data_IF_123903587996
#
_entry.id   IF_123903587996
#
_cell.length_a   1.000
_cell.length_b   1.000
_cell.length_c   1.000
_cell.angle_alpha   90.00
_cell.angle_beta   90.00
_cell.angle_gamma   90.00
#
_symmetry.space_group_name_H-M   'P 1'
#
loop_
_entity.id
_entity.type
_entity.pdbx_description
1 polymer ?
#
# COMPACT_ATOMS: atom_id res chain seq x y z
N UNK A 1 6.01 -1.01 21.15
CA UNK A 1 6.85 -1.47 22.18
C UNK A 1 5.89 -1.10 23.65
N UNK A 2 6.28 -1.91 24.63
CA UNK A 2 5.71 -1.16 25.82
C UNK A 2 7.39 -0.45 26.11
N UNK A 3 7.07 0.56 26.97
CA UNK A 3 8.37 1.34 27.87
C UNK A 3 7.99 1.73 29.13
N UNK A 4 9.26 1.41 29.99
CA UNK A 4 9.21 1.49 31.66
C UNK A 4 9.88 2.95 31.91
N UNK A 5 8.94 3.99 32.53
CA UNK A 5 9.53 5.14 32.68
C UNK A 5 10.23 5.18 34.29
N UNK A 6 11.59 5.53 34.97
CA UNK A 6 11.75 5.33 35.88
C UNK A 6 12.36 6.96 36.02
N UNK A 7 12.20 7.80 36.62
CA UNK A 7 12.70 8.94 36.97
C UNK A 7 13.57 9.85 35.48
N UNK A 8 12.60 9.61 34.77
CA UNK A 8 12.78 10.41 33.75
C UNK A 8 14.08 9.58 32.80
N UNK A 9 14.10 8.28 32.72
CA UNK A 9 15.16 6.97 31.96
C UNK A 9 13.83 6.62 31.26
N UNK A 10 14.11 6.14 30.24
CA UNK A 10 13.02 5.10 28.99
C UNK A 10 13.89 3.50 29.17
N UNK A 11 13.31 2.29 29.64
CA UNK A 11 13.58 1.09 29.38
C UNK A 11 12.68 0.29 28.47
N UNK A 12 13.20 0.08 27.02
CA UNK A 12 12.66 -1.11 26.53
C UNK A 12 12.08 -2.10 26.90
N UNK A 13 11.07 -2.45 27.34
CA UNK A 13 10.54 -3.72 27.74
C UNK A 13 10.75 -4.75 26.66
N UNK A 14 11.25 -6.12 26.44
CA UNK A 14 11.06 -7.09 25.64
C UNK A 14 10.06 -8.33 26.59
N UNK A 15 9.32 -9.02 25.45
CA UNK A 15 8.83 -10.22 25.98
C UNK A 15 9.66 -11.16 26.59
N UNK A 16 9.51 -11.52 28.16
CA UNK A 16 10.32 -12.62 28.66
C UNK A 16 11.62 -12.19 29.14
N UNK A 17 11.83 -11.19 28.89
CA UNK A 17 12.61 -10.30 30.02
C UNK A 17 11.92 -9.28 30.88
N UNK A 18 13.21 -9.36 31.72
CA UNK A 18 12.91 -8.37 33.09
C UNK A 18 14.02 -7.33 33.18
N UNK A 19 13.26 -6.08 33.39
CA UNK A 19 14.21 -5.00 33.89
C UNK A 19 13.75 -4.38 35.14
N UNK A 20 14.47 -4.17 36.08
CA UNK A 20 14.44 -4.07 37.52
C UNK A 20 13.02 -4.41 38.00
N UNK A 21 12.97 -5.60 37.70
CA UNK A 21 12.07 -6.45 38.50
C UNK A 21 10.61 -6.83 37.74
N UNK A 22 10.42 -5.84 36.71
CA UNK A 22 9.31 -5.52 35.84
C UNK A 22 9.54 -6.29 34.68
N UNK A 23 8.67 -7.69 34.99
CA UNK A 23 8.34 -8.11 33.61
C UNK A 23 7.16 -8.09 32.70
N UNK A 24 7.62 -8.12 30.91
CA UNK A 24 6.41 -8.22 30.10
C UNK A 24 6.28 -9.38 29.66
N UNK A 25 4.96 -9.80 29.09
CA UNK A 25 4.93 -10.69 28.39
C UNK A 25 3.80 -10.24 27.29
N UNK A 26 3.24 -10.68 25.60
CA UNK A 26 2.28 -10.04 25.00
C UNK A 26 1.62 -11.48 24.56
N UNK A 27 0.34 -11.22 24.55
CA UNK A 27 -0.26 -12.18 23.23
C UNK A 27 -0.90 -11.70 22.26
N UNK A 28 -1.11 -12.04 20.83
CA UNK A 28 -1.63 -11.35 20.16
C UNK A 28 -3.30 -12.40 19.75
N UNK A 29 -3.91 -11.54 20.02
CA UNK A 29 -5.32 -11.85 19.35
C UNK A 29 -5.82 -12.66 18.03
N UNK A 30 -6.72 -13.13 17.45
CA UNK A 30 -6.97 -13.19 16.17
C UNK A 30 -7.08 -11.81 14.94
N UNK A 31 -6.60 -12.19 14.01
CA UNK A 31 -6.15 -11.28 12.77
C UNK A 31 -7.35 -11.39 12.21
N UNK A 32 -7.66 -10.05 12.04
CA UNK A 32 -9.10 -9.93 11.07
C UNK A 32 -8.39 -9.47 9.60
N UNK A 33 -8.54 -10.12 8.95
CA UNK A 33 -7.92 -9.65 7.74
C UNK A 33 -8.84 -8.68 6.72
N UNK A 34 -8.04 -7.86 6.53
CA UNK A 34 -8.96 -6.74 5.51
C UNK A 34 -8.37 -6.60 3.86
N UNK A 35 -7.49 -7.30 3.23
CA UNK A 35 -7.08 -7.27 1.83
C UNK A 35 -5.71 -8.55 1.98
N UNK A 36 -4.99 -8.88 1.49
CA UNK A 36 -4.13 -9.88 0.89
C UNK A 36 -2.74 -9.04 1.82
N UNK A 37 -2.25 -9.68 2.72
CA UNK A 37 -1.18 -9.18 3.54
C UNK A 37 -1.16 -7.93 4.06
N UNK A 38 -2.67 -7.27 4.27
CA UNK A 38 -3.22 -6.13 5.25
C UNK A 38 -4.57 -6.99 6.37
N UNK A 39 -4.08 -6.81 7.68
CA UNK A 39 -4.78 -7.43 8.84
C UNK A 39 -4.51 -6.52 9.92
N UNK A 40 -5.11 -6.73 11.44
CA UNK A 40 -5.57 -6.14 12.49
C UNK A 40 -5.77 -7.02 13.30
N UNK A 41 -5.07 -6.88 14.22
CA UNK A 41 -5.20 -7.63 15.53
C UNK A 41 -4.74 -6.52 16.77
N UNK A 42 -5.72 -7.21 17.86
CA UNK A 42 -5.38 -6.76 19.47
C UNK A 42 -4.21 -7.12 19.81
N UNK A 43 -3.51 -6.50 20.71
CA UNK A 43 -2.11 -7.63 21.08
C UNK A 43 -2.03 -6.54 22.85
N UNK A 44 -2.53 -8.03 23.36
CA UNK A 44 -2.26 -7.39 25.33
C UNK A 44 -1.22 -7.79 26.22
N UNK A 45 -0.94 -6.95 26.42
CA UNK A 45 0.67 -6.72 26.92
C UNK A 45 -0.04 -7.17 28.49
N UNK A 46 0.50 -8.03 29.39
CA UNK A 46 0.61 -8.66 30.35
C UNK A 46 2.15 -8.03 31.33
N UNK A 47 1.92 -6.98 32.26
CA UNK A 47 3.29 -6.58 33.15
C UNK A 47 2.97 -7.37 34.38
N UNK A 48 4.06 -7.62 35.21
CA UNK A 48 4.24 -7.77 36.24
C UNK A 48 5.25 -7.26 37.26
N UNK A 49 5.14 -6.61 38.11
CA UNK A 49 6.32 -6.46 39.08
C UNK A 49 6.42 -7.98 40.25
N UNK A 50 7.88 -8.56 39.96
CA UNK A 50 8.44 -9.50 40.95
C UNK A 50 8.88 -9.05 42.12
N UNK A 51 8.83 -7.96 42.84
CA UNK A 51 8.91 -7.44 43.99
C UNK A 51 7.02 -7.30 44.51
N UNK A 52 6.34 -7.43 44.08
CA UNK A 52 4.78 -7.89 44.30
C UNK A 52 4.40 -8.32 43.15
N UNK A 53 4.52 -9.34 43.17
CA UNK A 53 3.66 -10.94 41.99
C UNK A 53 2.35 -10.74 41.92
N UNK A 54 1.60 -10.33 42.85
CA UNK A 54 -0.06 -10.03 42.83
C UNK A 54 -0.07 -8.66 42.17
N UNK A 55 0.51 -8.08 41.92
CA UNK A 55 0.61 -6.62 41.33
C UNK A 55 0.65 -7.14 39.09
N UNK A 56 -0.30 -7.91 38.57
CA UNK A 56 -0.21 -8.07 37.09
C UNK A 56 -1.16 -6.93 36.67
N UNK A 57 -0.92 -6.40 35.60
CA UNK A 57 -1.40 -5.34 35.18
C UNK A 57 -1.48 -5.24 33.57
N UNK A 58 -3.03 -5.28 32.84
CA UNK A 58 -3.26 -5.42 31.54
C UNK A 58 -3.53 -4.49 30.36
N UNK A 59 -2.66 -4.08 29.29
CA UNK A 59 -2.67 -3.12 28.05
C UNK A 59 -3.08 -3.69 26.94
N UNK A 60 -3.79 -2.99 25.91
CA UNK A 60 -3.93 -3.40 24.84
C UNK A 60 -3.87 -2.34 24.07
N UNK A 61 -3.15 -3.06 22.59
CA UNK A 61 -2.58 -2.13 22.07
C UNK A 61 -3.57 -2.52 20.31
N UNK A 62 -4.10 -2.02 19.63
CA UNK A 62 -4.29 -2.29 18.20
C UNK A 62 -3.29 -2.70 16.99
N UNK A 63 -2.75 -3.28 16.86
CA UNK A 63 -1.52 -3.57 15.57
C UNK A 63 -2.39 -3.46 14.10
N UNK A 64 -2.23 -2.70 13.38
CA UNK A 64 -2.66 -2.53 12.00
C UNK A 64 -1.10 -2.79 11.12
N UNK A 65 -1.53 -4.16 10.47
CA UNK A 65 0.23 -4.42 9.25
C UNK A 65 -1.07 -4.25 7.84
N UNK A 66 0.25 -3.61 7.25
CA UNK A 66 -0.88 -3.19 5.88
C UNK A 66 0.36 -3.20 4.54
N UNK A 67 -0.37 -3.59 3.49
CA UNK A 67 0.85 -3.11 2.21
C UNK A 67 1.34 -2.11 2.07
N UNK A 68 2.48 -2.23 1.47
CA UNK A 68 3.59 -0.69 1.29
C UNK A 68 3.79 -1.38 -0.34
N UNK A 69 3.91 -2.19 -1.28
CA UNK A 69 3.53 -2.30 -2.60
C UNK A 69 2.72 -1.16 -3.47
N UNK A 70 3.56 -0.55 -4.22
CA UNK A 70 2.97 -0.08 -5.33
C UNK A 70 2.26 -0.88 -5.78
N UNK A 71 1.05 -0.10 -6.59
CA UNK A 71 -0.11 -0.90 -8.11
C UNK A 71 1.23 -0.99 -8.97
N UNK A 72 1.24 -2.33 -9.98
CA UNK A 72 1.51 -2.43 -11.03
C UNK A 72 0.95 -1.40 -12.33
N UNK A 73 1.08 -0.72 -13.18
CA UNK A 73 0.52 -0.14 -13.84
C UNK A 73 0.41 -0.46 -15.44
N UNK A 74 -0.10 -1.10 -16.17
CA UNK A 74 -0.21 -1.72 -17.40
C UNK A 74 -0.73 -0.73 -18.73
N UNK A 75 0.23 0.18 -19.22
CA UNK A 75 -0.13 1.22 -20.22
C UNK A 75 -0.52 0.67 -21.38
N UNK A 76 -1.43 1.56 -22.57
CA UNK A 76 -1.58 0.91 -23.92
C UNK A 76 -0.84 0.72 -24.52
N UNK A 77 -0.20 -0.54 -25.27
CA UNK A 77 0.62 -0.43 -26.03
C UNK A 77 -0.35 -0.70 -27.74
N UNK A 78 1.35 -0.61 -28.98
CA UNK A 78 0.60 -0.30 -29.90
C UNK A 78 1.63 -1.48 -30.95
N UNK A 79 1.19 -1.73 -32.08
CA UNK A 79 2.11 -2.80 -32.75
C UNK A 79 1.39 -2.10 -34.34
N UNK A 80 2.40 -1.35 -34.35
CA UNK A 80 2.21 -0.28 -36.37
C UNK A 80 2.35 -0.73 -37.40
N UNK A 81 3.26 -2.04 -37.08
CA UNK A 81 4.12 -2.25 -37.95
C UNK A 81 3.33 -4.16 -37.80
N UNK A 82 2.98 -4.69 -37.38
CA UNK A 82 1.76 -6.08 -37.26
C UNK A 82 2.94 -7.39 -37.05
N UNK A 83 3.84 -7.14 -35.97
CA UNK A 83 4.90 -7.80 -36.31
C UNK A 83 5.15 -8.89 -35.02
N UNK A 84 3.63 -8.07 -34.38
CA UNK A 84 3.56 -9.05 -32.51
C UNK A 84 4.65 -8.51 -31.90
N UNK A 85 5.11 -7.60 -31.92
CA UNK A 85 6.02 -7.10 -31.02
C UNK A 85 5.30 -5.60 -30.59
N UNK A 86 5.61 -4.89 -29.42
CA UNK A 86 4.92 -4.01 -29.31
C UNK A 86 5.60 -2.35 -29.66
N UNK A 87 5.35 -1.73 -30.43
CA UNK A 87 6.54 -0.62 -30.53
C UNK A 87 6.78 0.36 -29.11
N UNK A 88 7.79 0.86 -29.50
CA UNK A 88 7.97 1.31 -28.22
C UNK A 88 7.73 2.95 -27.62
N UNK A 89 7.02 3.72 -29.00
CA UNK A 89 6.66 4.81 -29.46
C UNK A 89 4.95 4.55 -28.98
N UNK A 90 4.11 5.39 -28.37
CA UNK A 90 2.88 5.42 -28.89
C UNK A 90 2.49 6.41 -29.66
N UNK A 91 2.01 6.24 -31.15
CA UNK A 91 1.80 6.95 -31.97
C UNK A 91 0.47 6.75 -32.57
N UNK A 92 -0.49 7.44 -32.47
CA UNK A 92 -1.57 7.46 -33.01
C UNK A 92 -1.70 8.41 -34.04
N UNK A 93 -1.91 7.96 -35.34
CA UNK A 93 -2.24 8.72 -36.58
C UNK A 93 -3.82 8.72 -36.79
N UNK A 94 -4.26 9.64 -37.61
CA UNK A 94 -5.48 9.66 -38.16
C UNK A 94 -6.51 8.26 -38.02
N UNK A 95 -6.92 7.55 -37.02
CA UNK A 95 -7.86 6.20 -37.12
C UNK A 95 -9.53 6.11 -37.07
N UNK A 96 -10.22 7.55 -36.63
CA UNK A 96 -11.54 8.08 -36.79
C UNK A 96 -12.02 7.87 -38.23
N UNK A 97 -11.69 6.90 -38.72
CA UNK A 97 -12.26 6.70 -40.17
C UNK A 97 -12.01 8.28 -41.56
N UNK A 98 -12.96 8.41 -42.18
CA UNK A 98 -13.10 10.00 -43.25
C UNK A 98 -12.83 11.28 -42.45
N UNK A 99 -12.81 11.48 -41.17
CA UNK A 99 -11.88 12.43 -40.46
C UNK A 99 -11.11 12.57 -39.89
N UNK A 100 -10.34 14.08 -39.69
CA UNK A 100 -9.18 14.14 -39.16
C UNK A 100 -9.06 14.50 -37.46
N UNK A 101 -9.14 13.35 -37.07
CA UNK A 101 -9.15 12.78 -35.48
C UNK A 101 -8.61 11.37 -35.32
N UNK A 102 -7.53 11.08 -34.26
CA UNK A 102 -7.47 10.14 -33.67
C UNK A 102 -8.13 9.83 -32.10
N UNK A 103 -8.30 8.72 -32.26
CA UNK A 103 -9.01 8.37 -30.43
C UNK A 103 -7.74 7.05 -30.26
N UNK A 104 -7.83 7.23 -29.12
CA UNK A 104 -6.90 6.34 -27.89
C UNK A 104 -7.74 5.99 -27.03
N UNK A 105 -7.95 4.62 -27.07
CA UNK A 105 -9.11 3.50 -26.00
C UNK A 105 -7.87 3.67 -24.76
N UNK A 106 -8.25 4.26 -23.98
CA UNK A 106 -7.75 4.05 -21.90
C UNK A 106 -8.98 2.98 -21.33
N UNK A 107 -10.15 2.53 -21.74
CA UNK A 107 -10.47 1.14 -21.89
C UNK A 107 -10.31 0.19 -22.51
N UNK A 108 -9.16 -0.21 -22.98
CA UNK A 108 -8.92 -1.19 -23.97
C UNK A 108 -7.86 -2.61 -22.45
N UNK A 109 -8.51 -3.25 -22.66
CA UNK A 109 -8.05 -4.29 -22.24
C UNK A 109 -6.66 -4.66 -21.73
N UNK A 110 -5.95 -3.86 -22.55
CA UNK A 110 -4.48 -3.73 -21.82
C UNK A 110 -3.88 -2.35 -20.93
N UNK A 111 -5.12 -1.42 -20.73
CA UNK A 111 -5.10 -0.79 -20.10
C UNK A 111 -5.71 -0.88 -18.56
N UNK A 112 -4.78 -1.22 -17.50
CA UNK A 112 -5.00 -1.84 -16.08
C UNK A 112 -4.11 -1.21 -15.13
N UNK A 113 -4.26 -1.29 -13.68
CA UNK A 113 -3.61 -0.77 -12.50
C UNK A 113 -3.88 -2.38 -11.50
N UNK A 114 -3.11 -2.85 -10.97
CA UNK A 114 -3.83 -4.28 -10.37
C UNK A 114 -2.80 -3.55 -9.07
N UNK A 115 -3.34 -3.59 -7.77
CA UNK A 115 -2.50 -4.13 -6.32
C UNK A 115 -3.40 -5.03 -5.73
N UNK A 116 -2.92 -5.59 -5.04
CA UNK A 116 -3.17 -6.73 -4.03
C UNK A 116 -4.06 -6.56 -2.80
N UNK A 117 -4.22 -5.54 -2.59
CA UNK A 117 -4.75 -4.47 -1.69
C UNK A 117 -6.17 -3.44 -2.44
N UNK A 118 -5.97 -3.19 -3.47
CA UNK A 118 -7.01 -2.31 -3.92
C UNK A 118 -7.86 -2.92 -4.74
N UNK A 119 -8.84 -3.48 -4.26
CA UNK A 119 -9.62 -4.73 -4.58
C UNK A 119 -10.80 -3.16 -5.78
N UNK A 120 -10.74 -2.33 -5.45
CA UNK A 120 -11.89 -0.65 -5.81
C UNK A 120 -11.18 0.39 -6.13
N UNK A 121 -9.70 0.56 -5.56
CA UNK A 121 -9.22 1.93 -5.50
C UNK A 121 -8.35 2.47 -6.43
N UNK A 122 -8.16 1.57 -7.39
CA UNK A 122 -7.04 2.56 -8.18
C UNK A 122 -7.59 3.12 -9.02
N UNK A 123 -7.65 4.79 -9.42
CA UNK A 123 -7.66 5.64 -10.65
C UNK A 123 -6.73 5.53 -11.50
N UNK A 124 -7.38 5.80 -12.49
CA UNK A 124 -6.31 5.70 -14.04
C UNK A 124 -6.64 7.12 -14.22
N UNK A 125 -6.14 8.23 -14.66
CA UNK A 125 -6.41 9.13 -15.14
C UNK A 125 -5.12 9.35 -16.22
N UNK A 126 -5.70 10.00 -17.40
CA UNK A 126 -4.71 10.23 -18.49
C UNK A 126 -4.86 12.14 -19.01
N UNK A 127 -3.79 12.21 -19.06
CA UNK A 127 -3.69 13.71 -19.53
C UNK A 127 -2.39 13.57 -20.48
N UNK A 128 -3.22 13.72 -22.27
CA UNK A 128 -2.29 14.47 -23.30
C UNK A 128 -1.81 15.66 -23.77
N UNK A 129 -0.91 15.31 -23.79
CA UNK A 129 0.35 16.22 -23.89
C UNK A 129 0.51 16.52 -25.90
N UNK A 130 -0.27 17.30 -26.64
CA UNK A 130 0.35 17.34 -27.92
C UNK A 130 2.11 17.54 -28.16
N UNK A 131 2.10 16.95 -29.57
CA UNK A 131 3.75 17.31 -29.73
C UNK A 131 4.70 17.19 -28.76
N UNK A 132 4.25 16.33 -27.13
CA UNK A 132 4.67 16.32 -26.49
C UNK A 132 5.29 17.32 -25.71
N UNK A 133 4.73 18.76 -25.33
CA UNK A 133 4.60 19.98 -25.15
C UNK A 133 4.53 19.46 -23.73
N UNK A 134 5.22 19.21 -22.70
CA UNK A 134 4.41 18.69 -21.46
C UNK A 134 4.51 20.54 -20.45
N UNK A 135 4.96 21.35 -20.99
CA UNK A 135 4.24 22.97 -20.22
C UNK A 135 2.96 23.29 -21.12
N UNK A 136 2.49 22.75 -22.21
CA UNK A 136 0.59 23.25 -22.09
C UNK A 136 0.12 22.00 -21.20
N UNK A 137 -1.06 23.07 -21.82
CA UNK A 137 -2.47 22.80 -20.74
C UNK A 137 -2.69 21.23 -21.49
N UNK A 138 -2.99 19.81 -20.76
CA UNK A 138 -3.07 18.60 -21.86
C UNK A 138 -4.26 18.68 -22.09
N UNK A 139 -4.88 17.65 -22.58
CA UNK A 139 -6.20 17.64 -23.13
C UNK A 139 -6.70 16.13 -22.74
N UNK A 140 -7.97 16.05 -21.95
CA UNK A 140 -8.28 15.11 -21.00
C UNK A 140 -8.20 15.33 -19.42
N UNK A 141 -8.88 14.78 -18.63
CA UNK A 141 -8.67 14.55 -17.11
C UNK A 141 -9.21 13.39 -16.37
#
# INVERSE_FOLDING_TARGET
YPVLNIGGRIFGLRSGEAICNIGVTYADGEAIVTCPFTYKFVRTYTVIDWCNPGDVRTFTQVVKVGDTTPPVFTGPSQDRNFDGIADADLVYTTNAGNICAAYIRLDAAGVRAVDNCSGTNVTITANIYPGADLNATPIGS
#
